data_IF_527109481625
#
_entry.id   IF_527109481625
#
_cell.length_a   1.000
_cell.length_b   1.000
_cell.length_c   1.000
_cell.angle_alpha   90.00
_cell.angle_beta   90.00
_cell.angle_gamma   90.00
#
_symmetry.space_group_name_H-M   'P 1'
#
loop_
_entity.id
_entity.type
_entity.pdbx_description
1 polymer ?
#
# COMPACT_ATOMS: atom_id res chain seq x y z
N UNK A 1 0.65 10.59 25.27
CA UNK A 1 0.67 9.27 24.08
C UNK A 1 0.88 9.99 23.33
N UNK A 2 1.74 9.57 22.06
CA UNK A 2 2.32 9.85 20.74
C UNK A 2 1.09 10.37 19.62
N UNK A 3 1.42 11.38 19.10
CA UNK A 3 0.44 12.10 18.84
C UNK A 3 -0.58 10.90 17.07
N UNK A 4 -1.41 11.06 16.79
CA UNK A 4 -1.93 10.40 16.00
C UNK A 4 -0.92 10.57 14.32
N UNK A 5 -1.02 9.75 13.78
CA UNK A 5 -0.51 10.34 12.79
C UNK A 5 -1.92 10.24 11.49
N UNK A 6 -1.93 11.17 10.97
CA UNK A 6 -3.40 11.08 10.15
C UNK A 6 -2.80 11.21 8.77
N UNK A 7 -3.61 10.93 7.57
CA UNK A 7 -3.49 10.95 6.69
C UNK A 7 -3.41 12.01 5.67
N UNK A 8 -2.80 12.72 4.69
CA UNK A 8 -2.34 13.73 3.93
C UNK A 8 -4.04 13.43 2.82
N UNK A 9 -3.47 12.07 2.19
CA UNK A 9 -4.33 10.82 1.59
C UNK A 9 -4.83 9.98 1.40
N UNK A 10 -5.82 9.15 1.51
CA UNK A 10 -6.23 8.39 1.30
C UNK A 10 -6.74 7.42 -0.02
N UNK A 11 -5.75 6.71 -0.93
CA UNK A 11 -6.26 6.12 -2.45
C UNK A 11 -6.27 4.67 -2.26
N UNK A 12 -7.76 4.38 -2.64
CA UNK A 12 -7.43 2.82 -2.71
C UNK A 12 -7.81 2.48 -4.48
N UNK A 13 -6.13 1.30 -4.53
CA UNK A 13 -5.77 0.79 -5.39
C UNK A 13 -6.26 -1.03 -5.26
N UNK A 14 -5.28 -2.42 -5.96
CA UNK A 14 -5.68 -2.99 -6.15
C UNK A 14 -4.24 -4.09 -5.50
N UNK A 15 -4.18 -4.75 -4.74
CA UNK A 15 -2.68 -5.55 -3.81
C UNK A 15 -1.73 -6.06 -5.60
N UNK A 16 -0.73 -6.07 -5.72
CA UNK A 16 -0.28 -6.41 -6.88
C UNK A 16 0.54 -7.64 -6.44
N UNK A 17 0.25 -8.24 -5.34
CA UNK A 17 1.25 -9.50 -4.81
C UNK A 17 0.48 -10.95 -5.49
N UNK A 18 -0.54 -11.44 -5.60
CA UNK A 18 -1.34 -12.10 -5.94
C UNK A 18 -2.35 -12.04 -7.03
N UNK A 19 -2.54 -13.31 -7.75
CA UNK A 19 -3.70 -13.15 -8.09
C UNK A 19 -5.47 -12.87 -7.77
N UNK A 20 -5.45 -12.66 -6.41
CA UNK A 20 -6.89 -12.70 -5.49
C UNK A 20 -7.01 -11.42 -5.92
N UNK A 21 -6.54 -9.98 -6.02
CA UNK A 21 -6.83 -8.98 -6.57
C UNK A 21 -7.41 -8.15 -5.53
N UNK A 22 -6.91 -8.06 -4.23
CA UNK A 22 -7.67 -7.68 -2.75
C UNK A 22 -7.68 -6.76 -2.97
N UNK A 23 -8.38 -5.59 -2.49
CA UNK A 23 -9.26 -4.31 -2.39
C UNK A 23 -8.19 -3.75 -1.26
N UNK A 24 -7.62 -2.53 -1.42
CA UNK A 24 -6.82 -1.39 -0.27
C UNK A 24 -6.69 -0.01 -0.34
N UNK A 25 -6.74 0.55 0.43
CA UNK A 25 -6.56 1.79 0.78
C UNK A 25 -5.30 2.41 1.36
N UNK A 26 -4.40 2.83 1.03
CA UNK A 26 -3.23 3.27 1.09
C UNK A 26 -3.27 5.19 1.94
N UNK A 27 -2.94 4.92 2.68
CA UNK A 27 -2.66 6.23 3.67
C UNK A 27 -1.60 6.81 3.46
N UNK A 28 -0.84 7.87 2.50
CA UNK A 28 -0.32 8.77 2.73
C UNK A 28 -0.08 9.48 2.84
N UNK A 29 1.18 10.09 3.83
CA UNK A 29 1.83 10.98 3.92
C UNK A 29 3.36 11.58 3.49
N UNK A 30 3.41 12.92 2.84
CA UNK A 30 4.67 13.54 2.78
C UNK A 30 5.16 12.53 1.80
N UNK A 31 4.53 12.24 0.65
CA UNK A 31 4.76 11.23 -0.41
C UNK A 31 5.24 9.76 -0.05
N UNK A 32 4.78 9.15 1.68
CA UNK A 32 5.27 7.97 1.87
C UNK A 32 3.79 7.18 2.16
N UNK A 33 4.18 5.83 2.16
CA UNK A 33 2.95 4.96 2.69
C UNK A 33 2.84 4.45 3.66
N UNK A 34 2.33 4.83 4.83
CA UNK A 34 2.63 4.92 6.45
C UNK A 34 1.69 3.98 6.91
N UNK A 35 0.97 3.58 6.33
CA UNK A 35 -0.65 2.53 6.74
C UNK A 35 -1.26 2.16 5.26
N UNK A 36 -1.42 0.87 5.54
CA UNK A 36 -2.52 -0.01 4.43
C UNK A 36 -3.69 -0.46 5.56
N UNK A 37 -5.01 0.05 4.95
CA UNK A 37 -5.89 -0.46 5.42
C UNK A 37 -6.90 -1.12 4.38
N UNK A 38 -8.15 -2.26 4.38
CA UNK A 38 -8.65 -2.83 3.24
C UNK A 38 -10.05 -2.25 3.66
N UNK A 39 -10.97 -1.58 2.64
CA UNK A 39 -12.53 -1.22 2.32
C UNK A 39 -13.57 -2.69 3.14
N UNK A 40 -14.12 -2.82 4.46
CA UNK A 40 -15.13 -3.42 4.48
C UNK A 40 -15.85 -4.17 3.92
N UNK A 41 -16.33 -3.24 2.56
CA UNK A 41 -17.48 -3.24 1.64
C UNK A 41 -17.14 -3.81 0.18
N UNK A 42 -16.07 -4.40 0.05
CA UNK A 42 -15.26 -4.43 -1.18
C UNK A 42 -14.97 -6.35 -1.12
N UNK A 43 -15.40 -6.86 -2.15
CA UNK A 43 -14.73 -8.16 -2.86
C UNK A 43 -13.09 -7.65 -3.15
N UNK A 44 -12.70 -8.79 -3.44
CA UNK A 44 -12.83 -10.46 -2.69
C UNK A 44 -12.42 -10.40 -1.08
N UNK A 45 -12.02 -9.21 -0.04
CA UNK A 45 -11.35 -9.69 0.81
C UNK A 45 -11.88 -8.76 2.23
N UNK A 46 -12.87 -8.32 1.85
CA UNK A 46 -13.97 -7.47 3.14
C UNK A 46 -13.03 -7.21 4.23
N UNK A 47 -12.14 -6.09 3.67
CA UNK A 47 -11.38 -5.74 5.19
C UNK A 47 -10.19 -6.39 5.87
N UNK A 48 -9.88 -7.89 5.05
CA UNK A 48 -8.95 -8.62 5.21
C UNK A 48 -7.94 -8.34 4.42
N UNK A 49 -6.82 -8.32 4.74
CA UNK A 49 -5.35 -8.52 4.19
C UNK A 49 -4.35 -9.25 4.74
N UNK A 50 -3.20 -9.81 3.88
CA UNK A 50 -2.35 -10.68 4.35
C UNK A 50 -1.28 -9.92 4.50
N UNK A 51 -0.09 -10.28 5.17
CA UNK A 51 0.96 -9.88 6.02
C UNK A 51 1.54 -8.85 4.83
N UNK A 52 1.73 -9.73 3.41
CA UNK A 52 2.14 -8.95 2.07
C UNK A 52 1.24 -7.86 1.78
N UNK A 53 0.06 -8.08 1.55
CA UNK A 53 -1.08 -6.91 1.27
C UNK A 53 -0.89 -5.77 2.26
N UNK A 54 -0.47 -5.79 3.88
CA UNK A 54 -0.92 -4.77 4.80
C UNK A 54 0.31 -4.15 4.99
N UNK A 55 1.26 -5.04 4.75
CA UNK A 55 3.04 -4.31 5.38
C UNK A 55 3.79 -4.40 4.31
N UNK A 56 3.62 -5.09 2.77
CA UNK A 56 4.62 -5.18 1.71
C UNK A 56 4.54 -3.73 0.69
N UNK A 57 4.63 -2.33 0.75
CA UNK A 57 4.50 -1.30 0.47
C UNK A 57 5.88 -0.07 0.29
N UNK A 58 7.09 -1.31 0.55
CA UNK A 58 8.50 -1.05 0.94
C UNK A 58 9.28 -0.81 -0.48
N UNK A 59 9.09 -1.60 -1.39
CA UNK A 59 9.37 -2.02 -2.85
C UNK A 59 8.83 -0.41 -3.41
N UNK A 60 8.00 0.51 -3.24
CA UNK A 60 7.84 1.39 -3.56
C UNK A 60 8.85 2.48 -3.39
N UNK A 61 10.02 2.71 -2.18
CA UNK A 61 10.63 3.50 -1.93
C UNK A 61 11.90 2.93 -1.25
N UNK A 62 12.05 1.22 -1.90
CA UNK A 62 13.23 0.67 -1.63
C UNK A 62 14.26 1.32 -2.38
N UNK A 63 15.89 1.35 -1.99
CA UNK A 63 16.50 2.29 -2.67
C UNK A 63 17.35 1.34 -3.49
N UNK A 64 17.00 0.08 -4.02
CA UNK A 64 17.36 -0.87 -5.19
C UNK A 64 16.62 -0.08 -6.28
N UNK A 65 15.74 0.32 -6.40
CA UNK A 65 14.39 0.53 -7.10
C UNK A 65 15.15 1.80 -8.44
N UNK A 66 15.04 1.27 -9.64
CA UNK A 66 15.68 1.79 -10.58
C UNK A 66 14.79 2.87 -11.17
N UNK A 67 15.62 4.13 -11.23
CA UNK A 67 15.04 5.16 -11.42
C UNK A 67 15.37 6.08 -12.52
N UNK A 68 16.51 5.25 -13.62
CA UNK A 68 17.07 5.37 -15.09
C UNK A 68 16.52 4.11 -16.09
N UNK A 69 16.43 4.39 -17.11
CA UNK A 69 16.11 3.21 -18.33
C UNK A 69 17.74 2.44 -18.59
N UNK A 70 18.05 1.38 -18.54
CA UNK A 70 19.39 1.13 -18.43
C UNK A 70 19.47 0.05 -19.87
N UNK A 71 20.72 0.02 -20.47
CA UNK A 71 20.74 -0.13 -22.25
C UNK A 71 21.64 -1.18 -21.99
N UNK A 72 21.83 -2.50 -22.34
CA UNK A 72 22.73 -3.36 -23.08
C UNK A 72 23.09 -3.42 -24.26
#
# INVERSE_FOLDING_TARGET
>A
MPTRLTPESVVRTTCPYCGVGCQMNLHIRDGLIYRVSAPFDSAPNYGNLCVKGRFGTDFTTHPGRLKTPLIR
#
